data_IF_057857167461
#
_entry.id   IF_057857167461
#
_cell.length_a   1.000
_cell.length_b   1.000
_cell.length_c   1.000
_cell.angle_alpha   90.00
_cell.angle_beta   90.00
_cell.angle_gamma   90.00
#
_symmetry.space_group_name_H-M   'P 1'
#
loop_
_entity.id
_entity.type
_entity.pdbx_description
1 polymer ?
#
# COMPACT_ATOMS: atom_id res chain seq x y z
N UNK A 1 -7.41 -3.48 10.36
CA UNK A 1 -6.72 -4.88 11.03
C UNK A 1 -5.66 -5.01 11.54
N UNK A 2 -5.13 -6.14 11.53
CA UNK A 2 -3.79 -5.97 12.21
C UNK A 2 -2.55 -5.96 11.35
N UNK A 3 -1.36 -5.51 10.99
CA UNK A 3 -0.14 -5.46 10.79
C UNK A 3 -0.22 -6.24 9.25
N UNK A 4 -0.12 -8.15 10.01
CA UNK A 4 -0.31 -8.66 8.82
C UNK A 4 -1.06 -9.13 7.57
N UNK A 5 -2.46 -8.65 8.39
CA UNK A 5 -3.76 -8.47 7.10
C UNK A 5 -3.55 -7.32 6.43
N UNK A 6 -3.01 -6.31 6.69
CA UNK A 6 -2.54 -4.97 5.86
C UNK A 6 -1.34 -5.10 4.99
N UNK A 7 -0.42 -5.51 5.48
CA UNK A 7 0.80 -6.28 4.57
C UNK A 7 0.29 -7.51 3.49
N UNK A 8 -0.61 -8.38 3.87
CA UNK A 8 -1.08 -8.88 3.11
C UNK A 8 -2.41 -8.32 1.77
N UNK A 9 -2.89 -7.31 2.53
CA UNK A 9 -3.74 -6.59 1.48
C UNK A 9 -3.01 -6.22 0.64
N UNK A 10 -2.02 -5.45 1.15
CA UNK A 10 -1.20 -4.21 -0.11
C UNK A 10 -0.11 -5.34 -0.66
N UNK A 11 0.85 -6.06 -0.31
CA UNK A 11 1.45 -6.68 -1.46
C UNK A 11 0.11 -7.73 -2.39
N UNK A 12 -1.20 -8.21 -1.74
CA UNK A 12 -2.19 -8.37 -3.15
C UNK A 12 -2.52 -7.72 -4.30
N UNK A 13 -2.55 -6.68 -3.53
CA UNK A 13 -3.24 -5.18 -4.37
C UNK A 13 -1.90 -5.00 -5.19
N UNK A 14 -0.53 -4.62 -4.83
CA UNK A 14 0.84 -4.39 -5.57
C UNK A 14 1.27 -5.58 -6.94
N UNK A 15 1.06 -7.22 -6.16
CA UNK A 15 1.13 -8.01 -7.55
C UNK A 15 0.66 -7.87 -8.67
N UNK A 16 -0.15 -7.45 -9.21
CA UNK A 16 -0.35 -7.09 -10.93
C UNK A 16 0.96 -6.07 -11.13
N UNK A 17 1.17 -4.97 -10.24
CA UNK A 17 2.03 -3.99 -10.54
C UNK A 17 3.31 -4.17 -10.93
N UNK A 18 3.29 -5.76 -9.85
CA UNK A 18 4.84 -6.08 -9.70
C UNK A 18 5.11 -7.29 -10.84
N UNK A 19 4.07 -7.17 -11.89
CA UNK A 19 3.89 -8.45 -12.47
C UNK A 19 4.17 -7.18 -13.94
N UNK A 20 3.87 -6.16 -13.81
CA UNK A 20 3.64 -5.43 -15.04
C UNK A 20 5.02 -4.84 -15.18
N UNK A 21 5.82 -4.49 -13.94
CA UNK A 21 6.95 -3.43 -14.20
C UNK A 21 8.06 -4.60 -14.49
N UNK A 22 7.98 -6.22 -14.20
CA UNK A 22 8.92 -7.25 -14.67
C UNK A 22 8.86 -7.54 -16.04
N UNK A 23 7.63 -7.72 -16.35
CA UNK A 23 7.28 -7.72 -18.23
C UNK A 23 7.93 -6.49 -18.79
N UNK A 24 7.79 -5.30 -18.22
CA UNK A 24 8.49 -4.19 -19.13
C UNK A 24 10.26 -4.22 -18.60
N UNK A 25 10.86 -4.85 -17.99
CA UNK A 25 11.99 -4.93 -18.05
C UNK A 25 12.86 -4.58 -16.77
N UNK A 26 11.97 -4.19 -15.76
CA UNK A 26 11.98 -3.56 -14.39
C UNK A 26 12.36 -4.26 -13.29
N UNK A 27 13.03 -5.23 -13.14
CA UNK A 27 13.00 -6.28 -12.10
C UNK A 27 13.14 -5.44 -10.60
N UNK A 28 14.18 -4.49 -10.87
CA UNK A 28 14.27 -3.44 -9.91
C UNK A 28 13.30 -2.98 -9.29
N UNK A 29 12.32 -1.94 -9.85
CA UNK A 29 11.37 -1.75 -9.24
C UNK A 29 9.83 -2.95 -8.81
N UNK A 30 10.27 -3.81 -8.89
CA UNK A 30 9.15 -5.18 -8.29
C UNK A 30 9.73 -4.88 -6.82
N UNK A 31 10.44 -5.11 -6.69
CA UNK A 31 11.71 -5.35 -5.23
C UNK A 31 11.36 -4.13 -4.69
N UNK A 32 11.70 -2.64 -5.37
CA UNK A 32 11.14 -1.42 -4.53
C UNK A 32 9.77 -1.24 -4.37
N UNK A 33 8.93 -1.34 -5.08
CA UNK A 33 7.51 -1.10 -5.43
C UNK A 33 7.24 -2.55 -4.02
N UNK A 34 7.88 -3.38 -3.87
CA UNK A 34 6.92 -4.59 -2.79
C UNK A 34 7.65 -3.91 -1.27
N UNK A 35 9.05 -3.30 -1.56
CA UNK A 35 9.13 -2.58 -0.16
C UNK A 35 8.35 -1.46 0.07
N UNK A 36 8.14 -0.66 -1.37
CA UNK A 36 7.02 0.52 -0.61
C UNK A 36 5.72 0.07 0.02
N UNK A 37 5.11 -1.08 -0.51
CA UNK A 37 3.76 -1.23 -0.18
C UNK A 37 3.93 -2.18 1.46
N UNK A 38 5.05 -2.70 1.59
CA UNK A 38 5.12 -3.31 3.20
C UNK A 38 5.60 -1.85 4.08
N UNK A 39 6.10 -1.11 3.53
CA UNK A 39 6.60 0.34 4.12
C UNK A 39 4.95 1.16 4.95
N UNK A 40 4.28 1.22 3.61
CA UNK A 40 3.23 1.76 3.95
C UNK A 40 2.04 1.21 4.23
N UNK A 41 1.90 0.06 4.30
CA UNK A 41 0.62 -0.70 4.79
C UNK A 41 0.22 0.13 5.53
N UNK A 42 0.70 0.33 6.70
CA UNK A 42 0.34 0.39 7.99
C UNK A 42 0.27 1.93 8.92
N UNK A 43 0.73 2.48 7.60
CA UNK A 43 0.76 4.16 7.68
C UNK A 43 -0.42 4.89 8.36
N UNK A 44 -1.27 4.74 8.08
CA UNK A 44 -2.81 5.15 8.28
C UNK A 44 -3.19 5.06 9.86
N UNK A 45 -2.64 3.35 10.89
CA UNK A 45 -2.61 3.62 11.94
C UNK A 45 -2.16 4.15 12.74
N UNK A 46 -1.04 4.60 12.16
CA UNK A 46 -0.20 5.71 13.17
C UNK A 46 -0.83 6.94 13.97
N UNK A 47 -2.41 6.63 13.36
CA UNK A 47 -3.56 7.78 14.55
C UNK A 47 -3.58 7.30 15.64
N UNK A 48 -3.24 6.07 15.94
CA UNK A 48 -3.50 5.71 17.51
C UNK A 48 -2.66 6.27 18.09
N UNK A 49 -1.22 6.74 17.64
CA UNK A 49 -0.39 7.78 18.17
C UNK A 49 -0.60 9.14 18.50
N UNK A 50 -1.34 9.64 17.63
CA UNK A 50 -1.58 10.58 17.15
C UNK A 50 -2.94 11.94 17.58
N UNK A 51 -2.74 12.91 18.06
CA UNK A 51 -3.81 13.39 18.81
C UNK A 51 -5.46 13.60 17.41
N UNK A 52 -5.66 12.51 17.04
CA UNK A 52 -6.62 12.34 15.71
C UNK A 52 -7.70 11.35 16.20
N UNK A 53 -9.01 11.16 15.57
CA UNK A 53 -10.01 10.30 15.93
C UNK A 53 -9.21 9.07 14.77
N UNK A 54 -9.15 7.96 15.10
CA UNK A 54 -8.71 6.68 14.98
C UNK A 54 -10.01 6.40 13.39
N UNK A 55 -9.34 6.18 12.54
CA UNK A 55 -10.26 6.16 11.12
C UNK A 55 -10.73 7.50 10.26
N UNK A 56 -10.23 8.36 11.18
CA UNK A 56 -10.46 9.85 10.96
C UNK A 56 -9.88 10.58 9.22
N UNK A 57 -8.93 11.16 9.94
CA UNK A 57 -8.24 12.09 8.53
C UNK A 57 -7.01 10.98 7.91
N UNK A 58 -6.32 10.03 8.58
CA UNK A 58 -5.62 9.20 8.13
C UNK A 58 -5.97 8.04 7.06
N UNK A 59 -7.55 7.49 7.31
CA UNK A 59 -8.43 6.59 6.64
C UNK A 59 -9.00 7.18 5.60
N UNK A 60 -8.69 8.15 4.54
CA UNK A 60 -9.00 8.82 3.67
C UNK A 60 -8.76 8.69 2.26
N UNK A 61 -9.29 8.95 1.30
CA UNK A 61 -8.91 8.82 -0.14
C UNK A 61 -7.57 9.91 -0.42
N UNK A 62 -7.83 10.83 0.33
CA UNK A 62 -7.41 12.31 0.29
C UNK A 62 -6.22 12.36 0.81
N UNK A 63 -6.09 11.37 1.97
CA UNK A 63 -4.99 11.26 2.87
C UNK A 63 -3.80 10.47 2.21
N UNK A 64 -4.66 8.88 1.38
CA UNK A 64 -3.58 8.26 0.32
C UNK A 64 -2.79 8.80 -0.78
N UNK A 65 -3.71 9.86 -1.26
CA UNK A 65 -3.28 10.54 -2.40
C UNK A 65 -1.95 11.25 -2.18
N UNK A 66 -2.08 12.32 -1.07
CA UNK A 66 -1.48 13.26 -0.49
C UNK A 66 -0.44 12.66 -0.23
N UNK A 67 -0.06 11.31 0.79
CA UNK A 67 1.05 10.78 1.42
C UNK A 67 2.03 9.66 0.55
N UNK A 68 0.72 9.44 -0.94
CA UNK A 68 1.50 9.32 -2.30
C UNK A 68 2.57 10.45 -3.12
N UNK A 69 1.86 11.62 -2.30
CA UNK A 69 2.78 12.60 -4.15
C UNK A 69 3.70 13.12 -2.66
N UNK A 70 3.75 13.17 -1.45
CA UNK A 70 5.26 13.43 -0.95
C UNK A 70 5.83 12.01 -0.89
N UNK A 71 5.54 10.70 -0.84
CA UNK A 71 6.54 9.88 -1.06
C UNK A 71 7.31 9.97 -2.80
N UNK A 72 6.49 10.38 -3.76
CA UNK A 72 6.87 10.85 -4.88
C UNK A 72 8.11 11.95 -4.85
N UNK A 73 7.48 12.57 -4.00
CA UNK A 73 8.40 13.71 -4.07
C UNK A 73 9.85 13.43 -3.20
N UNK A 74 9.59 12.65 -1.94
CA UNK A 74 11.02 12.03 -1.08
C UNK A 74 11.85 11.03 -1.79
N UNK A 75 11.10 10.09 -2.97
CA UNK A 75 11.45 8.94 -3.91
C UNK A 75 13.22 10.33 -5.06
N UNK A 76 12.10 11.19 -5.70
CA UNK A 76 12.78 12.04 -6.31
C UNK A 76 13.76 13.05 -5.91
N UNK A 77 13.88 13.44 -4.87
CA UNK A 77 15.00 13.98 -3.51
C UNK A 77 16.42 12.50 -3.23
N UNK A 78 15.77 11.09 -2.57
CA UNK A 78 16.61 10.06 -2.34
C UNK A 78 17.33 9.94 -3.78
N UNK A 79 16.70 9.34 -4.75
CA UNK A 79 17.29 8.55 -6.00
C UNK A 79 16.93 9.51 -6.84
N UNK A 80 17.76 10.60 -7.05
CA UNK A 80 18.36 11.08 -8.32
C UNK A 80 18.71 10.70 -9.89
N UNK A 81 18.41 10.78 -10.58
CA UNK A 81 18.65 10.08 -11.78
C UNK A 81 20.67 10.18 -12.45
N UNK A 82 20.87 9.10 -12.28
CA UNK A 82 22.03 9.03 -12.59
C UNK A 82 23.23 8.99 -11.38
N UNK A 83 22.74 8.67 -10.24
CA UNK A 83 23.46 8.00 -8.96
C UNK A 83 24.10 6.79 -9.09
N UNK A 84 25.29 6.84 -8.73
CA UNK A 84 26.14 5.37 -8.94
C UNK A 84 25.86 4.61 -7.87
N UNK A 85 24.13 3.97 -8.06
CA UNK A 85 24.25 2.75 -6.85
C UNK A 85 24.32 1.48 -7.64
N UNK A 86 24.84 1.28 -8.96
CA UNK A 86 24.72 -0.09 -9.34
C UNK A 86 23.36 -0.79 -9.56
N UNK A 87 22.39 -0.19 -9.59
CA UNK A 87 21.55 -0.30 -9.66
C UNK A 87 20.13 0.91 -10.77
N UNK A 88 20.79 0.99 -12.23
CA UNK A 88 19.92 1.89 -13.08
C UNK A 88 18.56 1.93 -13.22
N UNK A 89 17.99 2.36 -12.04
CA UNK A 89 16.53 3.10 -11.42
C UNK A 89 15.76 3.68 -13.03
N UNK A 90 14.65 3.48 -13.74
CA UNK A 90 13.96 4.56 -14.59
C UNK A 90 13.99 6.15 -13.99
N UNK A 91 14.05 7.04 -14.72
CA UNK A 91 13.76 8.61 -14.47
C UNK A 91 12.27 8.59 -14.11
N UNK A 92 11.16 7.54 -14.22
CA UNK A 92 9.97 7.77 -13.67
C UNK A 92 10.10 7.48 -12.37
N UNK A 93 10.86 6.38 -11.82
CA UNK A 93 11.32 6.12 -10.47
C UNK A 93 10.34 6.84 -9.08
N UNK A 94 9.94 7.90 -9.16
CA UNK A 94 9.55 8.70 -8.08
C UNK A 94 8.14 8.56 -8.11
N UNK A 95 7.49 8.77 -9.64
CA UNK A 95 5.96 8.57 -9.94
C UNK A 95 5.97 6.91 -9.78
N UNK A 96 6.11 6.31 -9.98
CA UNK A 96 6.40 4.68 -9.40
C UNK A 96 6.45 4.63 -8.22
N UNK A 97 7.07 5.23 -6.76
CA UNK A 97 7.27 5.15 -5.82
C UNK A 97 5.65 5.57 -5.00
N UNK A 98 5.21 6.79 -5.77
CA UNK A 98 3.77 7.51 -5.26
C UNK A 98 2.84 6.84 -5.60
N UNK A 99 2.77 6.23 -6.49
CA UNK A 99 1.83 5.44 -7.20
C UNK A 99 1.62 4.26 -6.15
N UNK A 100 2.48 3.22 -6.05
CA UNK A 100 2.43 2.37 -5.18
C UNK A 100 2.41 2.74 -3.27
N UNK A 101 3.05 3.76 -3.21
CA UNK A 101 2.46 3.91 -2.16
C UNK A 101 1.23 4.23 -1.69
N UNK A 102 0.41 5.32 -2.87
CA UNK A 102 -0.87 5.46 -2.89
C UNK A 102 -1.70 4.61 -2.86
N UNK A 103 -1.52 3.13 -3.86
CA UNK A 103 -2.44 1.62 -3.77
C UNK A 103 -1.92 1.36 -3.04
N UNK A 104 -0.92 1.04 -2.22
CA UNK A 104 -0.79 0.67 -0.40
C UNK A 104 -1.72 1.42 0.00
N UNK A 105 -2.03 2.65 0.37
CA UNK A 105 -2.43 3.31 1.59
C UNK A 105 -4.22 3.04 0.98
N UNK A 106 -4.24 2.99 -0.68
CA UNK A 106 -5.76 2.79 -0.34
C UNK A 106 -6.28 1.10 -0.22
N UNK A 107 -5.14 0.50 -0.20
CA UNK A 107 -5.67 -1.03 0.23
C UNK A 107 -5.67 -1.07 1.49
N UNK A 108 -4.81 -0.40 2.68
CA UNK A 108 -5.28 -0.33 3.85
C UNK A 108 -7.05 0.20 4.08
N UNK A 109 -7.19 1.24 3.50
CA UNK A 109 -8.37 1.63 3.41
C UNK A 109 -9.41 0.63 3.12
N UNK A 110 -9.21 0.13 2.21
CA UNK A 110 -10.47 -1.10 2.08
C UNK A 110 -10.41 -2.24 2.72
N UNK A 111 -9.25 -2.47 3.16
CA UNK A 111 -8.55 -3.43 4.21
C UNK A 111 -9.63 -2.99 5.22
N UNK A 112 -9.62 -1.94 5.77
CA UNK A 112 -10.41 -1.72 6.77
C UNK A 112 -11.92 -1.38 7.00
N UNK A 113 -12.22 -1.54 5.96
CA UNK A 113 -13.76 -1.30 5.18
C UNK A 113 -14.22 -3.13 5.14
N UNK A 114 -13.44 -3.59 5.64
CA UNK A 114 -13.81 -5.71 5.56
C UNK A 114 -13.87 -5.85 7.04
N UNK A 115 -13.87 -4.96 8.02
CA UNK A 115 -14.25 -4.66 9.37
C UNK A 115 -15.68 -4.22 9.66
N UNK A 116 -16.20 -4.63 10.71
CA UNK A 116 -17.38 -4.01 11.75
C UNK A 116 -17.30 -2.26 11.61
N UNK A 117 -16.06 -2.00 12.34
CA UNK A 117 -16.03 -0.76 12.22
C UNK A 117 -15.99 0.22 10.74
N UNK A 118 -15.75 -0.42 10.04
CA UNK A 118 -15.46 0.35 8.58
C UNK A 118 -14.72 1.73 8.33
N UNK A 119 -15.48 2.28 7.43
CA UNK A 119 -14.22 3.57 7.03
C UNK A 119 -15.63 4.92 6.68
N UNK A 120 -14.66 5.47 6.44
CA UNK A 120 -15.88 6.77 5.65
C UNK A 120 -14.74 7.46 4.58
N UNK A 121 -14.61 7.12 3.66
CA UNK A 121 -13.27 7.28 2.46
C UNK A 121 -12.95 8.13 2.43
N UNK A 122 -14.11 9.28 1.87
CA UNK A 122 -14.51 10.67 1.25
C UNK A 122 -14.66 12.11 2.19
N UNK A 123 -14.33 11.63 3.89
CA UNK A 123 -14.62 12.64 4.40
C UNK A 123 -12.99 13.68 4.21
N UNK A 124 -13.61 15.05 4.09
CA UNK A 124 -14.78 15.46 4.69
C UNK A 124 -15.88 16.23 4.14
N UNK A 125 -15.70 15.50 2.78
CA UNK A 125 -16.68 16.06 1.36
C UNK A 125 -17.82 14.93 1.56
N UNK A 126 -17.79 14.11 2.62
CA UNK A 126 -18.96 13.25 2.74
C UNK A 126 -18.37 12.27 3.55
N UNK A 127 -20.27 11.66 4.27
CA UNK A 127 -20.23 10.93 5.51
C UNK A 127 -20.43 9.51 5.19
N UNK A 128 -20.46 9.20 3.85
CA UNK A 128 -20.69 7.94 3.70
C UNK A 128 -19.80 6.78 3.86
N UNK A 129 -20.30 5.93 4.87
CA UNK A 129 -19.67 5.03 5.89
C UNK A 129 -20.10 3.68 4.74
N UNK A 130 -18.42 2.95 4.88
CA UNK A 130 -18.70 1.67 4.12
C UNK A 130 -18.20 0.45 5.21
N UNK A 131 -18.54 -0.67 5.69
CA UNK A 131 -18.29 -1.70 6.50
C UNK A 131 -18.87 -2.80 5.02
N UNK A 132 -18.19 -4.01 5.50
CA UNK A 132 -18.65 -5.24 4.88
C UNK A 132 -18.92 -6.47 5.79
N UNK A 133 -18.26 -5.83 7.15
CA UNK A 133 -18.92 -6.39 8.41
C UNK A 133 -17.97 -8.31 8.26
N UNK A 134 -17.15 -8.35 7.62
CA UNK A 134 -16.91 -9.67 7.36
C UNK A 134 -16.01 -10.36 8.11
N UNK A 135 -15.14 -9.77 8.74
CA UNK A 135 -14.07 -9.77 9.82
C UNK A 135 -13.96 -8.93 11.01
N UNK A 136 -13.63 -9.40 12.41
CA UNK A 136 -13.39 -8.33 13.45
C UNK A 136 -11.73 -8.01 12.99
N UNK A 137 -11.38 -6.90 12.83
CA UNK A 137 -9.63 -6.79 12.57
C UNK A 137 -9.30 -7.58 12.99
N UNK A 138 -9.08 -7.51 14.55
CA UNK A 138 -8.41 -8.69 16.02
C UNK A 138 -8.52 -10.42 15.47
N UNK A 139 -9.07 -10.18 13.92
CA UNK A 139 -9.32 -12.25 13.87
C UNK A 139 -7.73 -12.29 13.45
N UNK A 140 -7.13 -13.12 14.28
CA UNK A 140 -5.47 -14.02 14.40
C UNK A 140 -5.97 -15.04 12.60
N UNK A 141 -6.87 -15.57 12.87
CA UNK A 141 -6.98 -16.47 11.03
C UNK A 141 -7.04 -15.42 9.87
N UNK A 142 -7.94 -14.36 9.83
CA UNK A 142 -7.84 -13.50 8.73
C UNK A 142 -6.94 -12.59 8.69
N UNK A 143 -6.39 -12.27 9.50
CA UNK A 143 -4.76 -11.29 9.86
C UNK A 143 -3.63 -12.63 8.72
N UNK A 144 -3.96 -13.91 8.78
CA UNK A 144 -2.77 -15.15 8.51
C UNK A 144 -3.06 -14.91 7.17
N UNK A 145 -4.52 -15.16 6.76
CA UNK A 145 -4.77 -15.41 5.59
C UNK A 145 -4.55 -14.58 4.41
N UNK A 146 -4.37 -13.24 4.46
CA UNK A 146 -4.29 -12.28 4.31
C UNK A 146 -2.90 -12.19 3.58
N UNK A 147 -2.39 -12.20 5.02
CA UNK A 147 -0.93 -12.05 4.83
C UNK A 147 -0.59 -13.66 3.90
N UNK A 148 -0.45 -14.62 4.00
CA UNK A 148 -0.36 -15.72 2.95
C UNK A 148 -0.76 -15.53 1.60
N UNK A 149 -2.25 -15.03 1.27
CA UNK A 149 -2.75 -14.94 0.11
C UNK A 149 -1.93 -13.85 -0.90
N UNK A 150 -1.75 -12.60 -0.35
CA UNK A 150 -0.89 -11.29 -0.79
C UNK A 150 1.07 -11.74 -0.72
N UNK A 151 1.43 -12.58 -0.13
CA UNK A 151 2.90 -12.88 -0.42
C UNK A 151 2.51 -14.07 -1.65
N UNK A 152 1.66 -14.97 -1.62
CA UNK A 152 1.46 -16.11 -2.92
C UNK A 152 1.22 -15.83 -3.75
N UNK A 153 0.62 -14.88 -3.80
CA UNK A 153 0.02 -13.95 -5.23
C UNK A 153 0.94 -12.97 -5.54
N UNK A 154 2.04 -11.92 -4.77
CA UNK A 154 2.91 -11.71 -5.14
C UNK A 154 4.49 -12.93 -5.86
N UNK A 155 4.77 -13.42 -4.69
CA UNK A 155 5.45 -14.44 -5.50
C UNK A 155 5.31 -15.12 -6.93
N UNK A 156 3.59 -15.37 -7.00
CA UNK A 156 3.15 -15.69 -8.12
C UNK A 156 3.61 -15.19 -9.48
N UNK A 157 3.22 -13.46 -9.04
CA UNK A 157 3.34 -12.56 -9.80
C UNK A 157 4.37 -12.45 -10.33
N UNK A 158 5.38 -12.71 -9.24
CA UNK A 158 7.21 -12.47 -10.12
C UNK A 158 7.49 -13.73 -10.23
N UNK A 159 6.99 -14.70 -9.89
CA UNK A 159 7.38 -16.16 -10.46
C UNK A 159 7.10 -16.14 -12.13
N UNK A 160 5.93 -15.84 -12.61
CA UNK A 160 5.36 -16.21 -14.02
C UNK A 160 6.05 -15.05 -14.49
N UNK A 161 6.56 -14.02 -14.19
CA UNK A 161 7.25 -13.05 -15.27
C UNK A 161 8.80 -13.04 -15.16
N UNK A 162 9.50 -12.25 -16.40
CA UNK A 162 10.81 -12.17 -16.80
C UNK A 162 11.62 -11.71 -15.82
#
# INVERSE_FOLDING_TARGET
MYWRGHVGIALLAYAPVAGAVRVAGEPGLAVLGAAVAVACSTLPDLDHRLPVAHRGPTHTVAFAVAAGAFAALAAGIALPAGAPTGVALPPWTPAFVGGVATLSLCSHVAGDAITPMGIRPFRPLSAWHVTLDLTPAANPRANRLFLGVGAAALALSVGLTP
#
